data_IF_506534906801
#
_entry.id   IF_506534906801
#
_cell.length_a   1.000
_cell.length_b   1.000
_cell.length_c   1.000
_cell.angle_alpha   90.00
_cell.angle_beta   90.00
_cell.angle_gamma   90.00
#
_symmetry.space_group_name_H-M   'P 1'
#
loop_
_entity.id
_entity.type
_entity.pdbx_description
1 polymer ?
#
# COMPACT_ATOMS: atom_id res chain seq x y z
N UNK A 1 1.84 44.50 23.27
CA UNK A 1 0.51 44.45 23.50
C UNK A 1 0.11 43.17 24.68
N UNK A 2 0.02 43.80 25.97
CA UNK A 2 0.11 42.59 26.91
C UNK A 2 -2.00 41.85 26.83
N UNK A 3 -1.64 40.90 26.31
CA UNK A 3 -3.01 39.97 26.71
C UNK A 3 -2.53 39.55 27.62
N UNK A 4 -2.82 39.62 28.89
CA UNK A 4 -3.30 39.29 30.31
C UNK A 4 -3.94 37.74 30.10
N UNK A 5 -3.46 36.61 30.70
CA UNK A 5 -3.75 35.30 30.59
C UNK A 5 -5.22 35.39 31.58
N UNK A 6 -5.60 36.47 32.54
CA UNK A 6 -6.32 36.11 33.19
C UNK A 6 -7.89 36.64 32.92
N UNK A 7 -8.08 36.67 31.30
CA UNK A 7 -9.18 36.47 30.64
C UNK A 7 -10.24 35.63 31.09
N UNK A 8 -9.43 34.26 31.22
CA UNK A 8 -9.90 33.01 30.75
C UNK A 8 -10.87 31.95 32.17
N UNK A 9 -10.45 33.01 33.12
CA UNK A 9 -10.85 32.63 34.62
C UNK A 9 -12.09 32.99 35.29
N UNK A 10 -13.36 32.66 34.61
CA UNK A 10 -14.53 33.33 34.40
C UNK A 10 -15.41 32.69 36.27
N UNK A 11 -14.87 32.35 37.12
CA UNK A 11 -15.16 31.89 38.31
C UNK A 11 -14.24 31.77 39.66
N UNK A 12 -14.30 32.57 40.70
CA UNK A 12 -13.48 32.95 41.55
C UNK A 12 -13.15 31.78 42.39
N UNK A 13 -11.62 31.29 41.27
CA UNK A 13 -11.18 30.34 41.80
C UNK A 13 -9.31 30.28 42.19
N UNK A 14 -8.96 30.49 43.40
CA UNK A 14 -8.00 30.82 44.13
C UNK A 14 -6.87 30.10 43.83
N UNK A 15 -6.31 30.57 42.69
CA UNK A 15 -4.30 30.22 42.30
C UNK A 15 -3.69 30.47 43.16
N UNK A 16 -2.19 29.63 43.16
CA UNK A 16 -1.54 30.11 43.83
C UNK A 16 -0.47 31.40 43.00
N UNK A 17 0.64 32.34 44.32
CA UNK A 17 1.26 32.92 43.02
C UNK A 17 2.34 32.65 42.72
N UNK A 18 2.86 31.30 42.87
CA UNK A 18 3.59 30.65 42.04
C UNK A 18 3.20 29.85 40.64
N UNK A 19 1.83 29.40 40.83
CA UNK A 19 1.38 29.57 39.91
C UNK A 19 1.25 29.84 38.44
N UNK A 20 0.56 31.45 39.31
CA UNK A 20 0.45 32.66 38.47
C UNK A 20 2.11 33.17 38.45
N UNK A 21 3.00 32.58 38.44
CA UNK A 21 4.73 32.79 38.15
C UNK A 21 4.83 32.09 36.46
N UNK A 22 4.41 30.93 36.61
CA UNK A 22 4.28 29.75 35.62
C UNK A 22 3.70 30.52 34.45
N UNK A 23 2.05 31.11 34.60
CA UNK A 23 1.84 31.38 33.83
C UNK A 23 2.22 32.88 33.04
N UNK A 24 2.84 33.50 33.85
CA UNK A 24 3.99 34.86 33.49
C UNK A 24 5.17 34.27 32.43
N UNK A 25 5.67 33.51 32.65
CA UNK A 25 6.76 33.12 31.49
C UNK A 25 6.51 32.91 29.75
N UNK A 26 4.92 32.37 29.74
CA UNK A 26 4.68 32.32 28.61
C UNK A 26 5.10 33.58 28.22
N UNK A 27 4.69 34.74 28.34
CA UNK A 27 4.40 36.13 28.24
C UNK A 27 5.59 36.46 27.73
N UNK A 28 6.95 35.68 27.90
CA UNK A 28 8.35 36.40 27.34
C UNK A 28 8.32 36.40 26.21
N UNK A 29 9.25 36.69 25.72
CA UNK A 29 9.41 36.70 24.18
C UNK A 29 10.68 35.65 23.89
N UNK A 30 10.75 35.40 24.75
CA UNK A 30 12.28 33.71 25.20
C UNK A 30 11.36 32.46 24.37
N UNK A 31 12.24 31.89 23.50
CA UNK A 31 12.34 30.60 22.59
C UNK A 31 13.67 29.42 23.01
N UNK A 32 13.25 28.34 22.49
CA UNK A 32 14.68 27.49 23.15
C UNK A 32 14.54 27.09 24.48
N UNK A 33 16.30 27.44 24.42
CA UNK A 33 16.43 27.05 25.94
C UNK A 33 16.40 27.70 27.01
N UNK A 34 16.78 29.08 26.21
CA UNK A 34 16.07 30.07 27.35
C UNK A 34 14.93 30.34 27.75
N UNK A 35 13.94 29.91 27.29
CA UNK A 35 12.56 29.75 27.63
C UNK A 35 12.16 28.68 28.62
N UNK A 36 12.88 27.36 27.86
CA UNK A 36 12.69 26.25 28.59
C UNK A 36 13.58 26.53 30.09
N UNK A 37 14.50 27.09 30.37
CA UNK A 37 14.98 26.79 31.63
C UNK A 37 14.19 27.82 32.22
N UNK A 38 13.74 28.98 32.00
CA UNK A 38 12.95 30.02 32.83
C UNK A 38 11.46 29.12 33.14
N UNK A 39 10.41 28.49 32.26
CA UNK A 39 9.95 27.52 32.84
C UNK A 39 10.25 26.59 33.71
N UNK A 40 11.41 25.76 33.50
CA UNK A 40 11.86 24.74 34.24
C UNK A 40 12.12 25.32 35.87
N UNK A 41 12.30 26.21 36.62
CA UNK A 41 12.65 27.04 37.15
C UNK A 41 11.26 27.72 38.07
N UNK A 42 10.18 27.74 37.78
CA UNK A 42 9.10 28.07 37.80
C UNK A 42 8.55 26.98 38.08
N UNK A 43 8.21 25.63 37.54
CA UNK A 43 7.87 24.38 37.23
C UNK A 43 8.58 23.59 38.90
N UNK A 44 10.14 23.48 39.18
CA UNK A 44 10.58 23.43 40.16
C UNK A 44 10.15 23.74 41.64
N UNK A 45 10.15 25.55 41.22
CA UNK A 45 9.46 26.21 42.61
C UNK A 45 7.76 25.60 42.87
N UNK A 46 7.32 24.98 42.09
CA UNK A 46 5.81 24.86 41.98
C UNK A 46 5.88 23.27 42.83
N UNK A 47 6.71 22.52 42.66
CA UNK A 47 6.72 20.94 43.29
C UNK A 47 7.34 21.16 44.69
N UNK A 48 8.76 22.03 45.21
CA UNK A 48 8.61 22.07 46.16
C UNK A 48 7.56 22.86 46.93
N UNK A 49 6.97 23.77 46.59
CA UNK A 49 5.51 24.25 47.26
C UNK A 49 4.63 23.01 47.41
N UNK A 50 4.07 22.61 46.09
CA UNK A 50 3.33 21.03 46.37
C UNK A 50 3.85 20.05 47.73
N UNK A 51 4.69 19.92 47.77
CA UNK A 51 5.42 19.21 48.99
C UNK A 51 4.77 19.58 50.41
N UNK A 52 5.06 20.74 50.50
CA UNK A 52 4.33 21.74 51.93
C UNK A 52 2.99 21.75 51.60
N UNK A 53 2.42 20.62 51.07
CA UNK A 53 0.70 20.88 51.29
C UNK A 53 -0.07 22.30 50.81
N UNK A 54 0.30 22.26 49.32
CA UNK A 54 -0.45 23.18 48.50
C UNK A 54 -2.02 23.04 48.74
N UNK A 55 -2.94 23.94 49.19
CA UNK A 55 -4.34 23.76 49.19
C UNK A 55 -4.70 23.79 48.13
N UNK A 56 -3.99 24.66 46.68
CA UNK A 56 -4.77 24.95 45.50
C UNK A 56 -4.27 23.71 44.60
N UNK A 57 -3.63 23.44 44.61
CA UNK A 57 -2.81 22.19 43.99
C UNK A 57 -3.63 22.05 42.21
N UNK A 58 -5.15 21.44 42.74
CA UNK A 58 -5.62 21.09 41.25
C UNK A 58 -5.91 22.30 40.60
N UNK A 59 -6.05 23.72 41.19
CA UNK A 59 -6.52 24.93 40.39
C UNK A 59 -5.53 25.05 39.38
N UNK A 60 -4.17 25.19 40.18
CA UNK A 60 -2.93 25.58 39.79
C UNK A 60 -2.29 24.44 38.59
N UNK A 61 -2.46 23.57 38.59
CA UNK A 61 -2.25 22.42 37.72
C UNK A 61 -3.25 23.11 36.58
N UNK A 62 -4.49 23.14 36.79
CA UNK A 62 -5.88 24.04 35.40
C UNK A 62 -5.02 25.35 34.93
N UNK A 63 -4.72 26.25 35.92
CA UNK A 63 -3.81 27.19 35.51
C UNK A 63 -3.28 27.06 34.68
N UNK A 64 -1.94 26.19 34.91
CA UNK A 64 -0.73 26.05 34.05
C UNK A 64 -0.69 25.08 33.07
N UNK A 65 -1.80 24.07 32.89
CA UNK A 65 -2.46 23.66 31.44
C UNK A 65 -3.00 24.45 30.64
N UNK A 66 -3.87 25.42 30.99
CA UNK A 66 -4.93 26.15 30.61
C UNK A 66 -4.04 27.32 29.44
N UNK A 67 -3.10 27.92 30.45
CA UNK A 67 -1.74 28.64 29.92
C UNK A 67 -1.03 28.31 28.61
N UNK A 68 -0.69 27.07 29.30
CA UNK A 68 -0.26 26.31 27.85
C UNK A 68 -0.36 25.32 26.46
N UNK A 69 -2.12 25.22 26.82
CA UNK A 69 -2.89 25.40 25.42
C UNK A 69 -3.07 26.54 25.03
N UNK A 70 -3.14 27.70 25.52
CA UNK A 70 -3.75 28.92 25.09
C UNK A 70 -2.38 29.72 23.93
N UNK A 71 -0.80 29.62 25.13
CA UNK A 71 0.38 29.29 23.84
C UNK A 71 0.67 28.74 22.76
N UNK A 72 -0.05 27.30 23.02
CA UNK A 72 0.59 26.70 21.74
C UNK A 72 -0.99 26.75 20.48
N UNK A 73 -2.44 27.52 20.86
CA UNK A 73 -3.23 27.40 19.58
C UNK A 73 -2.92 29.13 19.27
N UNK A 74 -2.19 30.15 19.70
CA UNK A 74 -1.98 31.26 19.05
C UNK A 74 -1.38 31.29 18.10
N UNK A 75 -2.49 31.25 16.35
CA UNK A 75 -2.12 31.06 15.52
C UNK A 75 -1.06 31.95 14.68
N UNK A 76 -0.60 33.48 15.40
CA UNK A 76 0.04 34.49 14.86
C UNK A 76 1.50 34.26 16.04
N UNK A 77 1.49 32.99 16.69
CA UNK A 77 2.89 32.92 17.29
C UNK A 77 3.14 31.23 17.04
N UNK A 78 3.19 30.92 15.70
CA UNK A 78 3.42 29.47 15.35
C UNK A 78 4.99 29.38 15.33
N UNK A 79 5.70 30.35 14.67
CA UNK A 79 7.30 30.71 14.40
C UNK A 79 8.05 30.40 16.04
N UNK A 80 7.40 30.50 16.91
CA UNK A 80 7.54 30.97 18.34
C UNK A 80 7.36 29.72 18.95
N UNK A 81 6.15 29.11 18.96
CA UNK A 81 5.87 27.62 19.56
C UNK A 81 6.09 26.65 18.93
N UNK A 82 6.60 26.60 17.55
CA UNK A 82 7.32 25.78 17.33
C UNK A 82 9.34 25.41 17.64
N UNK A 83 9.74 26.58 18.25
CA UNK A 83 11.11 26.80 18.74
C UNK A 83 10.54 26.52 20.52
N UNK A 84 9.78 26.79 20.92
CA UNK A 84 9.31 25.85 22.13
C UNK A 84 8.83 24.37 22.87
N UNK A 85 9.05 23.42 21.89
CA UNK A 85 8.55 22.03 21.65
C UNK A 85 9.18 21.33 22.94
N UNK A 86 10.26 21.44 23.47
CA UNK A 86 10.77 20.81 24.21
C UNK A 86 9.91 21.15 25.82
N UNK A 87 9.61 22.70 26.04
CA UNK A 87 9.01 22.67 26.95
C UNK A 87 7.43 22.53 26.97
N UNK A 88 6.74 22.15 25.99
CA UNK A 88 5.26 21.63 26.04
C UNK A 88 5.59 20.30 26.25
N UNK A 89 6.67 19.46 26.06
CA UNK A 89 6.42 18.01 25.89
C UNK A 89 7.01 17.78 27.12
N UNK A 90 7.98 18.48 28.34
CA UNK A 90 8.23 18.84 29.61
C UNK A 90 6.79 18.67 30.47
N UNK A 91 6.02 19.99 30.16
CA UNK A 91 5.01 20.40 31.14
C UNK A 91 3.94 19.75 30.84
N UNK A 92 3.75 18.69 29.60
CA UNK A 92 2.41 17.87 29.27
C UNK A 92 2.74 16.63 29.84
N UNK A 93 4.30 16.30 30.45
CA UNK A 93 4.45 15.06 31.24
C UNK A 93 4.41 15.15 32.47
N UNK A 94 4.63 16.42 33.03
CA UNK A 94 4.88 16.72 34.32
C UNK A 94 3.19 16.96 34.77
N UNK A 95 2.20 17.83 34.40
CA UNK A 95 0.58 17.58 34.42
C UNK A 95 -0.13 15.95 34.57
N UNK A 96 0.45 15.54 33.22
CA UNK A 96 0.58 13.72 33.08
C UNK A 96 0.19 13.01 34.57
N UNK A 97 2.29 13.51 34.89
CA UNK A 97 2.41 12.53 36.79
C UNK A 97 1.65 13.03 37.42
N UNK A 98 1.27 14.81 38.18
CA UNK A 98 0.32 15.50 38.71
C UNK A 98 -1.07 14.71 38.76
N UNK A 99 -1.86 14.53 37.32
CA UNK A 99 -3.01 14.07 37.58
C UNK A 99 -3.16 12.51 37.85
N UNK A 100 -2.11 11.84 37.51
CA UNK A 100 -1.63 10.47 37.39
C UNK A 100 -2.00 9.87 39.37
N UNK A 101 -1.17 11.03 40.12
CA UNK A 101 -1.14 10.98 41.28
C UNK A 101 -2.12 11.09 41.91
N UNK A 102 -3.45 12.34 41.89
CA UNK A 102 -4.58 12.85 42.47
C UNK A 102 -5.53 11.48 41.74
N UNK A 103 -5.39 10.67 40.75
CA UNK A 103 -6.44 9.94 39.96
C UNK A 103 -7.93 10.11 39.61
N UNK A 104 -7.54 11.04 38.38
CA UNK A 104 -8.98 12.00 38.19
C UNK A 104 -8.90 11.76 36.25
N UNK A 105 -10.02 11.99 35.82
CA UNK A 105 -10.35 12.17 34.88
C UNK A 105 -10.08 13.80 34.35
N UNK A 106 -9.06 14.01 33.77
CA UNK A 106 -8.80 15.12 33.36
C UNK A 106 -8.77 15.72 32.37
N UNK A 107 -10.30 16.14 31.73
CA UNK A 107 -10.04 16.53 30.21
C UNK A 107 -9.19 17.62 29.48
N UNK A 108 -8.65 18.60 30.26
CA UNK A 108 -8.00 19.80 29.21
C UNK A 108 -6.28 18.82 29.39
N UNK A 109 -5.97 17.78 30.45
CA UNK A 109 -5.06 17.25 29.72
C UNK A 109 -5.22 16.23 28.04
N UNK A 110 -6.43 16.12 27.86
CA UNK A 110 -6.65 15.60 26.12
C UNK A 110 -6.56 16.22 25.02
N UNK A 111 -7.73 17.53 25.68
CA UNK A 111 -7.19 18.67 24.49
C UNK A 111 -5.52 19.17 24.87
N UNK A 112 -4.57 19.26 25.31
CA UNK A 112 -3.16 19.22 25.64
C UNK A 112 -2.65 18.46 24.18
N UNK A 113 -2.72 17.31 24.74
CA UNK A 113 -2.41 16.40 23.84
C UNK A 113 -2.76 16.43 22.55
N UNK A 114 -4.15 16.93 22.44
CA UNK A 114 -4.67 16.98 20.96
C UNK A 114 -3.96 18.22 19.98
N UNK A 115 -3.81 19.34 20.83
CA UNK A 115 -2.80 20.59 20.17
C UNK A 115 -1.85 20.55 19.92
N UNK A 116 -0.47 19.76 21.01
CA UNK A 116 0.43 19.50 20.86
C UNK A 116 0.92 18.88 19.64
N UNK A 117 -0.20 17.25 19.48
CA UNK A 117 -0.17 16.91 17.87
C UNK A 117 -0.27 17.54 16.61
N UNK A 118 -1.48 18.20 16.63
CA UNK A 118 -1.89 19.04 15.47
C UNK A 118 -0.51 20.52 15.64
N UNK A 119 0.26 20.42 16.30
CA UNK A 119 1.36 21.28 16.13
C UNK A 119 2.63 21.05 15.56
N UNK A 120 2.60 19.62 16.41
CA UNK A 120 4.25 18.53 15.73
C UNK A 120 3.72 18.12 14.18
N UNK A 121 2.14 17.39 14.11
CA UNK A 121 2.39 17.26 12.58
C UNK A 121 2.20 18.28 11.75
N UNK A 122 1.67 19.74 11.65
CA UNK A 122 1.98 20.83 11.11
C UNK A 122 3.33 20.94 10.51
N UNK A 123 4.36 21.10 11.98
CA UNK A 123 5.48 21.56 11.47
C UNK A 123 6.21 20.79 10.46
N UNK A 124 6.18 19.68 10.96
CA UNK A 124 6.92 18.46 10.38
C UNK A 124 5.90 18.11 8.42
N UNK A 125 4.54 18.32 8.73
CA UNK A 125 4.26 18.38 7.25
C UNK A 125 4.97 19.85 6.44
N UNK A 126 5.21 20.79 6.99
CA UNK A 126 5.71 22.54 6.76
C UNK A 126 6.82 22.18 5.84
N UNK A 127 7.68 21.42 6.77
CA UNK A 127 8.79 21.55 6.82
C UNK A 127 9.58 20.33 5.77
N UNK A 128 8.60 19.42 5.31
CA UNK A 128 9.08 18.21 4.67
C UNK A 128 9.58 16.58 5.78
N UNK A 129 9.46 17.06 7.15
CA UNK A 129 10.08 15.95 8.02
C UNK A 129 11.00 16.97 8.58
N UNK A 130 11.72 17.72 7.69
CA UNK A 130 12.88 18.39 8.66
C UNK A 130 13.05 18.98 10.25
N UNK A 131 11.64 19.25 10.25
CA UNK A 131 11.52 19.75 11.78
C UNK A 131 10.10 18.95 12.36
N UNK A 132 9.47 18.93 13.39
CA UNK A 132 10.19 19.38 14.72
C UNK A 132 11.89 19.01 14.70
N UNK A 133 12.82 19.28 15.78
CA UNK A 133 13.80 19.02 16.44
C UNK A 133 13.83 19.38 18.00
N UNK A 134 14.22 18.84 18.77
CA UNK A 134 14.55 18.76 20.32
C UNK A 134 15.69 19.58 20.47
N UNK A 135 15.67 20.64 21.23
CA UNK A 135 16.85 21.79 21.28
C UNK A 135 17.50 21.52 22.58
N UNK A 136 17.04 20.83 23.41
CA UNK A 136 17.50 20.39 25.08
C UNK A 136 18.53 19.17 24.98
N UNK A 137 19.53 19.28 25.36
CA UNK A 137 20.76 18.45 25.59
C UNK A 137 20.68 17.75 27.11
N UNK A 138 19.91 18.16 27.97
CA UNK A 138 20.03 17.34 29.47
C UNK A 138 19.36 16.40 29.77
N UNK A 139 19.77 14.95 29.82
CA UNK A 139 19.97 13.89 29.83
C UNK A 139 18.78 13.51 30.64
N UNK A 140 18.38 14.45 31.78
CA UNK A 140 17.45 14.00 32.83
C UNK A 140 16.35 14.37 32.98
N UNK A 141 16.60 15.40 32.09
CA UNK A 141 15.21 16.39 31.65
C UNK A 141 14.53 15.79 30.38
N UNK A 142 15.09 15.42 29.47
CA UNK A 142 14.73 14.75 28.11
C UNK A 142 14.21 13.03 28.62
N UNK A 143 14.81 12.34 29.49
CA UNK A 143 14.22 11.35 30.44
C UNK A 143 12.75 11.51 31.08
N UNK A 144 12.70 12.45 31.72
CA UNK A 144 11.77 12.93 32.06
C UNK A 144 10.43 13.33 31.00
N UNK A 145 10.85 14.01 29.99
CA UNK A 145 9.50 14.19 29.31
C UNK A 145 9.15 12.64 28.40
N UNK A 146 9.67 11.38 28.61
CA UNK A 146 9.12 10.38 28.47
C UNK A 146 8.76 10.24 27.08
N UNK A 147 9.29 10.83 26.14
CA UNK A 147 8.46 10.72 24.77
C UNK A 147 8.28 9.39 23.54
N UNK A 148 9.35 8.24 24.69
CA UNK A 148 8.44 7.38 23.55
C UNK A 148 7.19 6.46 24.62
N UNK A 149 6.68 6.69 25.52
CA UNK A 149 5.40 6.63 26.11
C UNK A 149 4.37 6.96 25.16
N UNK A 150 4.69 8.26 24.57
CA UNK A 150 3.66 8.69 23.93
C UNK A 150 3.75 8.30 22.61
N UNK A 151 4.46 7.99 21.73
CA UNK A 151 4.73 6.86 20.89
C UNK A 151 3.89 5.82 21.08
N UNK A 152 4.16 4.95 22.30
CA UNK A 152 3.39 3.66 22.54
C UNK A 152 1.87 3.85 22.58
N UNK A 153 1.63 4.96 22.75
CA UNK A 153 0.13 5.60 23.10
C UNK A 153 -0.59 5.13 21.51
N UNK A 154 0.31 5.59 20.22
CA UNK A 154 -0.64 5.08 18.83
C UNK A 154 -0.81 3.63 18.50
N UNK A 155 -1.65 3.30 19.22
CA UNK A 155 -2.21 1.90 19.20
C UNK A 155 -2.81 1.16 17.45
N UNK A 156 -3.15 2.13 16.92
CA UNK A 156 -3.95 1.77 15.34
C UNK A 156 -3.56 3.15 14.83
N UNK A 157 -3.01 2.71 13.64
CA UNK A 157 -2.66 3.86 12.41
C UNK A 157 -3.97 3.98 11.44
N UNK A 158 -5.00 4.67 11.50
CA UNK A 158 -6.19 4.44 10.15
C UNK A 158 -6.07 5.79 9.60
N UNK A 159 -5.82 6.87 9.76
CA UNK A 159 -5.65 8.22 8.65
C UNK A 159 -4.48 8.98 8.40
N UNK A 160 -4.08 9.31 7.57
CA UNK A 160 -2.84 10.04 7.55
C UNK A 160 -2.29 10.84 8.66
N UNK A 161 -2.79 12.04 9.21
CA UNK A 161 -3.16 12.35 10.48
C UNK A 161 -2.08 11.45 11.59
N UNK A 162 -2.79 10.96 11.47
CA UNK A 162 -2.28 9.67 12.80
C UNK A 162 -0.60 8.70 12.28
N UNK A 163 -0.96 8.59 11.22
CA UNK A 163 0.10 8.35 10.51
C UNK A 163 1.93 9.74 10.61
N UNK A 164 1.05 10.23 10.36
CA UNK A 164 2.33 11.98 10.81
C UNK A 164 2.56 12.27 11.84
N UNK A 165 1.80 11.72 12.76
CA UNK A 165 1.82 11.79 14.63
C UNK A 165 3.26 10.71 14.66
N UNK A 166 2.52 9.52 14.33
CA UNK A 166 3.52 8.82 14.48
C UNK A 166 4.89 8.93 13.79
N UNK A 167 4.88 8.96 12.90
CA UNK A 167 6.54 9.89 12.23
C UNK A 167 7.04 10.77 13.06
N UNK A 168 6.60 11.72 13.53
CA UNK A 168 7.07 12.66 14.40
C UNK A 168 7.27 12.28 15.95
N UNK A 169 6.70 11.60 16.39
CA UNK A 169 6.87 11.03 17.54
C UNK A 169 7.81 9.92 17.83
N UNK A 170 7.90 9.23 16.42
CA UNK A 170 9.42 8.08 16.36
C UNK A 170 10.65 9.52 16.05
N UNK A 171 11.08 10.19 15.08
CA UNK A 171 11.59 11.38 15.29
C UNK A 171 12.04 11.98 16.17
N UNK A 172 11.59 12.36 17.44
CA UNK A 172 11.63 12.89 18.40
C UNK A 172 12.59 12.15 19.08
N UNK A 173 11.41 10.79 19.59
CA UNK A 173 11.90 9.79 20.56
C UNK A 173 13.72 9.01 20.19
N UNK A 174 13.98 9.00 19.00
CA UNK A 174 15.46 8.83 18.34
C UNK A 174 16.50 9.71 18.82
N UNK A 175 15.63 11.26 18.32
CA UNK A 175 16.78 12.44 18.97
C UNK A 175 16.82 12.75 20.14
N UNK A 176 15.78 12.47 21.43
CA UNK A 176 16.02 12.23 22.61
C UNK A 176 17.08 10.79 22.87
N UNK A 177 16.99 10.02 22.55
CA UNK A 177 17.76 8.42 22.53
C UNK A 177 19.17 8.98 22.08
N UNK A 178 19.78 9.50 21.12
CA UNK A 178 20.98 10.26 20.81
C UNK A 178 21.52 10.81 22.16
N UNK A 179 21.15 11.39 22.46
CA UNK A 179 21.20 13.14 22.99
C UNK A 179 21.41 12.52 24.65
N UNK A 180 20.84 11.74 25.10
CA UNK A 180 20.82 10.57 26.62
C UNK A 180 21.79 9.45 26.30
N UNK A 181 22.77 9.42 25.10
CA UNK A 181 23.53 8.04 24.66
C UNK A 181 22.83 6.86 25.23
N UNK A 182 21.47 7.06 25.08
CA UNK A 182 20.74 6.10 25.92
C UNK A 182 21.10 4.83 24.65
N UNK A 183 21.29 3.65 24.91
CA UNK A 183 21.69 2.46 24.15
C UNK A 183 20.84 1.38 24.08
N UNK A 184 19.74 1.99 25.08
CA UNK A 184 18.18 1.19 25.01
C UNK A 184 17.02 1.36 24.00
N UNK A 185 17.56 2.68 23.00
CA UNK A 185 16.69 3.24 22.04
C UNK A 185 17.68 3.25 21.20
N UNK A 186 18.36 2.00 21.12
CA UNK A 186 19.26 1.83 19.72
C UNK A 186 18.01 1.87 18.23
N UNK A 187 18.10 2.08 17.05
CA UNK A 187 17.48 1.15 16.03
C UNK A 187 17.51 -0.62 16.14
N UNK A 188 18.09 -0.83 17.58
CA UNK A 188 17.16 -1.98 17.68
C UNK A 188 16.51 -2.73 18.49
N UNK A 189 15.97 -0.92 19.48
CA UNK A 189 14.72 -1.47 19.97
C UNK A 189 13.72 0.04 19.96
N UNK A 190 13.84 0.30 19.01
CA UNK A 190 12.88 1.47 18.06
C UNK A 190 13.14 0.62 16.36
N UNK A 191 12.87 -0.04 15.47
CA UNK A 191 13.00 0.19 14.41
C UNK A 191 13.09 -1.18 13.48
N UNK A 192 12.98 -2.13 13.49
CA UNK A 192 12.34 -3.05 13.28
C UNK A 192 12.08 -4.74 13.90
N UNK A 193 12.67 -5.37 14.74
CA UNK A 193 13.82 -4.42 15.89
C UNK A 193 15.74 -4.52 15.39
N UNK A 194 15.58 -4.21 14.01
CA UNK A 194 16.60 -4.00 13.48
C UNK A 194 17.27 -3.09 12.59
N UNK A 195 16.19 -3.12 11.77
CA UNK A 195 16.53 -2.63 10.20
C UNK A 195 17.44 -1.01 10.01
N UNK A 196 17.72 0.04 10.84
CA UNK A 196 17.45 1.28 10.36
C UNK A 196 19.11 1.69 10.98
N UNK A 197 19.46 0.85 11.71
CA UNK A 197 21.12 1.08 12.03
C UNK A 197 22.29 0.63 11.03
N UNK A 198 21.83 0.01 9.68
CA UNK A 198 22.14 -0.28 8.87
C UNK A 198 21.85 0.92 7.38
N UNK A 199 20.49 1.19 7.24
CA UNK A 199 19.68 2.03 6.20
C UNK A 199 19.15 3.08 6.68
N UNK A 200 19.54 4.20 5.66
CA UNK A 200 18.57 5.50 6.37
C UNK A 200 17.11 5.33 5.47
N UNK A 201 16.11 5.36 6.09
CA UNK A 201 14.90 5.24 5.62
C UNK A 201 14.52 4.78 3.97
N UNK A 202 15.29 3.44 4.11
CA UNK A 202 15.27 3.01 2.60
C UNK A 202 14.16 2.01 2.08
N UNK A 203 14.50 1.31 0.79
CA UNK A 203 13.87 0.87 0.37
C UNK A 203 13.62 -0.60 1.36
N UNK A 204 14.22 -1.14 2.22
CA UNK A 204 13.77 -2.44 3.22
C UNK A 204 12.99 -2.05 3.97
N UNK A 205 13.10 -0.67 4.52
CA UNK A 205 11.82 0.04 5.75
C UNK A 205 10.81 0.01 4.63
N UNK A 206 10.70 0.79 3.83
CA UNK A 206 9.38 1.24 3.30
C UNK A 206 8.60 -0.23 3.07
N UNK A 207 9.16 -1.65 2.38
CA UNK A 207 8.70 -3.10 2.60
C UNK A 207 8.28 -3.51 3.76
N UNK A 208 8.78 -3.39 4.91
CA UNK A 208 8.55 -3.26 5.69
C UNK A 208 6.64 -3.46 6.57
N UNK A 209 7.19 -1.73 6.47
CA UNK A 209 5.37 -1.09 6.60
C UNK A 209 4.68 -1.84 5.74
N UNK A 210 5.14 -1.75 4.23
CA UNK A 210 3.79 -2.22 3.93
C UNK A 210 3.10 -3.53 3.98
N UNK A 211 4.37 -3.98 4.58
CA UNK A 211 4.51 -5.99 4.83
C UNK A 211 3.13 -5.71 6.17
N UNK A 212 3.18 -4.75 6.90
CA UNK A 212 2.15 -4.65 8.14
C UNK A 212 0.98 -4.27 7.49
N UNK A 213 1.02 -3.52 6.39
CA UNK A 213 -0.45 -2.87 5.84
C UNK A 213 -1.02 -4.02 5.22
N UNK A 214 -0.42 -4.59 4.30
CA UNK A 214 -0.96 -6.04 3.75
C UNK A 214 -2.16 -6.78 4.92
N UNK A 215 -1.43 -6.89 5.78
CA UNK A 215 -1.87 -7.94 7.12
C UNK A 215 -3.13 -7.70 7.78
N UNK A 216 -3.62 -6.79 7.81
CA UNK A 216 -4.48 -5.75 8.71
C UNK A 216 -5.53 -5.95 8.66
N UNK A 217 -6.14 -5.42 7.38
CA UNK A 217 -7.49 -4.99 6.84
C UNK A 217 -7.87 -5.30 5.45
N UNK A 218 -9.12 -5.80 5.15
CA UNK A 218 -9.55 -5.72 3.87
C UNK A 218 -9.42 -4.12 3.06
N UNK A 219 -8.70 -4.02 2.16
CA UNK A 219 -7.99 -2.79 1.79
C UNK A 219 -8.96 -2.28 0.35
N UNK A 220 -9.97 -1.44 0.80
CA UNK A 220 -10.51 -1.01 -0.34
C UNK A 220 -9.87 0.25 -1.59
N UNK A 221 -8.45 -0.10 -1.20
CA UNK A 221 -7.82 0.31 -2.18
C UNK A 221 -6.32 -0.48 -2.58
N UNK A 222 -6.10 -0.06 -4.03
CA UNK A 222 -4.78 -1.30 -4.40
C UNK A 222 -3.91 -0.74 -3.31
N UNK A 223 -3.31 -1.82 -2.91
CA UNK A 223 -1.53 -1.80 -2.17
C UNK A 223 -0.82 -1.07 -2.96
N UNK A 224 -0.52 -2.23 -4.46
CA UNK A 224 0.39 -1.20 -4.88
C UNK A 224 0.46 0.32 -5.64
N UNK A 225 -0.58 0.97 -5.89
CA UNK A 225 -0.94 2.17 -5.75
C UNK A 225 -0.22 3.28 -4.26
N UNK A 226 -0.57 2.49 -3.55
CA UNK A 226 -0.16 3.24 -2.30
C UNK A 226 1.19 3.01 -2.72
N UNK A 227 1.83 2.32 -2.80
CA UNK A 227 3.53 1.80 -2.30
C UNK A 227 4.04 3.13 -3.96
N UNK A 228 3.10 2.99 -5.29
CA UNK A 228 4.00 3.75 -5.92
C UNK A 228 3.47 5.27 -5.57
N UNK A 229 2.56 5.87 -5.03
CA UNK A 229 2.74 7.02 -4.13
C UNK A 229 3.81 7.16 -3.37
N UNK A 230 3.75 6.47 -2.54
CA UNK A 230 5.32 6.27 -1.44
C UNK A 230 6.90 6.15 -1.99
N UNK A 231 6.92 5.79 -3.15
CA UNK A 231 8.02 5.44 -4.34
C UNK A 231 8.41 6.41 -4.48
N UNK A 232 7.01 7.24 -5.27
CA UNK A 232 7.31 8.33 -5.70
C UNK A 232 7.63 9.71 -4.66
N UNK A 233 7.17 9.60 -4.06
CA UNK A 233 6.99 10.88 -2.74
C UNK A 233 8.80 10.57 -2.18
N UNK A 234 9.43 9.59 -1.82
CA UNK A 234 10.33 9.28 -1.23
C UNK A 234 11.72 9.43 -1.93
N UNK A 235 10.90 9.62 -3.72
CA UNK A 235 12.28 9.31 -4.79
C UNK A 235 13.37 7.91 -4.56
N UNK A 236 12.86 7.07 -4.33
CA UNK A 236 13.70 6.04 -4.09
C UNK A 236 13.99 5.04 -5.64
N UNK A 237 14.78 4.10 -5.16
CA UNK A 237 15.56 3.48 -6.36
C UNK A 237 14.74 2.74 -6.87
N UNK A 238 13.78 2.78 -7.93
CA UNK A 238 12.59 2.29 -8.01
C UNK A 238 12.64 -0.10 -8.57
N UNK A 239 13.88 0.40 -9.06
CA UNK A 239 14.67 -1.30 -9.09
C UNK A 239 15.03 -2.22 -7.94
N UNK A 240 16.20 -1.24 -7.19
CA UNK A 240 16.50 -2.12 -5.31
C UNK A 240 15.04 -2.50 -4.98
N UNK A 241 14.09 -1.38 -4.94
CA UNK A 241 12.51 -1.80 -4.31
C UNK A 241 11.92 -3.11 -4.84
N UNK A 242 11.68 -3.03 -6.12
CA UNK A 242 10.96 -4.37 -6.57
C UNK A 242 11.96 -5.55 -6.64
N UNK A 243 13.25 -5.26 -6.28
CA UNK A 243 14.05 -6.75 -6.37
C UNK A 243 14.31 -7.22 -4.66
N UNK A 244 13.85 -6.08 -3.26
CA UNK A 244 14.07 -6.53 -2.34
C UNK A 244 12.44 -6.89 -1.74
N UNK A 245 11.14 -6.51 -2.48
CA UNK A 245 9.84 -6.28 -2.73
C UNK A 245 9.19 -7.55 -3.00
N UNK A 246 10.05 -8.47 -3.63
CA UNK A 246 9.59 -9.88 -4.55
C UNK A 246 9.23 -10.85 -3.50
N UNK A 247 9.64 -10.96 -2.49
CA UNK A 247 9.51 -11.99 -1.47
C UNK A 247 8.36 -11.89 -0.88
N UNK A 248 7.89 -10.85 -0.54
CA UNK A 248 6.52 -10.31 -0.31
C UNK A 248 5.23 -10.48 -1.48
N UNK A 249 5.47 -10.05 -2.18
CA UNK A 249 4.68 -10.30 -3.29
C UNK A 249 4.43 -11.45 -3.78
N UNK A 250 5.45 -12.76 -3.59
CA UNK A 250 5.33 -14.49 -4.15
C UNK A 250 4.66 -15.03 -2.65
N UNK A 251 4.59 -14.63 -1.23
CA UNK A 251 3.84 -15.05 -0.23
C UNK A 251 2.61 -14.42 -0.62
N UNK A 252 2.30 -13.19 -0.75
CA UNK A 252 0.53 -12.71 -1.17
C UNK A 252 -0.19 -13.56 -1.86
N UNK A 253 0.38 -13.64 -3.27
CA UNK A 253 0.12 -14.36 -4.29
C UNK A 253 -0.17 -16.31 -3.62
N UNK A 254 0.63 -16.23 -3.00
CA UNK A 254 0.66 -17.76 -2.55
C UNK A 254 -0.68 -18.12 -1.75
N UNK A 255 -0.89 -17.24 -0.94
CA UNK A 255 -2.00 -16.92 0.13
C UNK A 255 -2.97 -15.53 0.02
N UNK A 256 -3.59 -15.84 -1.43
CA UNK A 256 -3.80 -14.67 -2.25
C UNK A 256 -4.23 -13.80 -1.53
N UNK A 257 -3.74 -13.02 -0.80
CA UNK A 257 -4.05 -11.76 -0.01
C UNK A 257 -3.70 -10.24 -1.54
N UNK A 258 -3.78 -10.80 -2.33
CA UNK A 258 -3.98 -9.89 -3.93
C UNK A 258 -5.48 -10.49 -4.62
N UNK A 259 -6.20 -9.06 -4.93
CA UNK A 259 -7.33 -9.36 -5.79
C UNK A 259 -6.61 -9.27 -6.98
N UNK A 260 -7.07 -10.16 -7.78
CA UNK A 260 -6.24 -9.66 -9.41
C UNK A 260 -6.59 -8.15 -9.75
N UNK A 261 -7.37 -7.29 -10.12
CA UNK A 261 -7.47 -5.79 -10.42
C UNK A 261 -6.11 -5.76 -9.57
N UNK A 262 -5.84 -5.75 -8.83
CA UNK A 262 -4.34 -4.95 -7.98
C UNK A 262 -3.37 -5.66 -9.04
N UNK A 263 -3.12 -6.77 -8.76
CA UNK A 263 -1.78 -7.64 -9.67
C UNK A 263 -1.89 -6.97 -10.79
N UNK A 264 -2.94 -6.63 -11.61
CA UNK A 264 -3.05 -5.91 -12.82
C UNK A 264 -3.00 -4.51 -12.62
N UNK A 265 -3.16 -3.88 -11.75
CA UNK A 265 -3.17 -2.10 -11.81
C UNK A 265 -1.10 -2.26 -10.95
N UNK A 266 -0.69 -3.24 -10.65
CA UNK A 266 0.91 -3.22 -10.61
C UNK A 266 1.65 -3.12 -12.21
N UNK A 267 1.26 -4.98 -12.75
CA UNK A 267 1.72 -4.71 -14.14
C UNK A 267 1.26 -3.10 -15.02
N UNK A 268 0.28 -2.87 -14.70
CA UNK A 268 0.02 -1.43 -15.57
C UNK A 268 1.13 -0.58 -15.20
N UNK A 269 1.88 -0.62 -14.25
CA UNK A 269 2.92 0.38 -13.64
C UNK A 269 4.03 0.16 -13.74
N UNK A 270 4.22 -1.39 -14.05
CA UNK A 270 5.33 -1.89 -14.34
C UNK A 270 5.70 -2.22 -15.91
N UNK A 271 4.82 -1.57 -16.59
CA UNK A 271 4.99 -1.41 -18.22
C UNK A 271 6.08 -0.49 -19.21
N UNK A 272 6.46 0.33 -17.86
CA UNK A 272 7.89 0.74 -18.84
C UNK A 272 8.71 0.27 -18.55
N UNK A 273 9.16 -0.88 -17.34
CA UNK A 273 10.57 -1.85 -17.18
C UNK A 273 11.01 -2.88 -17.26
N UNK A 274 10.89 -3.24 -18.29
CA UNK A 274 11.27 -4.26 -19.15
C UNK A 274 11.59 -5.69 -17.79
N UNK A 275 12.64 -5.45 -17.21
CA UNK A 275 13.29 -5.94 -16.29
C UNK A 275 12.73 -6.01 -15.06
N UNK A 276 11.61 -5.35 -14.82
CA UNK A 276 11.11 -5.53 -13.55
C UNK A 276 9.61 -6.43 -13.83
N UNK A 277 8.91 -5.76 -14.98
CA UNK A 277 7.44 -6.75 -14.86
C UNK A 277 7.85 -8.28 -15.64
N UNK A 278 8.98 -8.37 -16.44
CA UNK A 278 9.49 -10.07 -16.85
C UNK A 278 9.85 -10.43 -15.15
N UNK A 279 10.25 -9.96 -14.25
CA UNK A 279 10.51 -10.40 -13.00
C UNK A 279 8.84 -11.19 -12.17
N UNK A 280 8.56 -9.98 -12.06
CA UNK A 280 7.33 -10.01 -11.18
C UNK A 280 5.87 -11.14 -12.00
N UNK A 281 5.91 -10.28 -13.57
CA UNK A 281 4.93 -11.64 -14.44
C UNK A 281 5.62 -13.12 -14.60
N UNK A 282 6.63 -13.25 -14.52
CA UNK A 282 6.93 -14.74 -14.40
C UNK A 282 6.87 -14.95 -12.49
N UNK A 283 7.00 -14.57 -11.79
CA UNK A 283 6.82 -15.05 -10.39
C UNK A 283 5.12 -15.12 -10.66
N UNK A 284 3.98 -14.24 -10.47
CA UNK A 284 2.66 -14.65 -10.49
C UNK A 284 2.37 -15.92 -11.70
N UNK A 285 2.90 -15.64 -12.91
CA UNK A 285 2.34 -17.11 -14.22
C UNK A 285 2.64 -18.21 -13.41
N UNK A 286 3.85 -18.39 -12.46
CA UNK A 286 4.41 -19.87 -11.75
C UNK A 286 3.32 -19.81 -10.56
N UNK A 287 3.11 -19.34 -10.22
CA UNK A 287 2.30 -19.26 -8.75
C UNK A 287 0.41 -19.19 -8.84
N UNK A 288 -0.19 -18.84 -9.86
CA UNK A 288 -1.69 -19.02 -10.26
C UNK A 288 -2.00 -20.06 -11.15
N UNK A 289 -3.41 -20.50 -11.12
CA UNK A 289 -3.95 -21.45 -12.69
C UNK A 289 -3.73 -20.75 -13.77
N UNK A 290 -4.32 -21.35 -14.90
CA UNK A 290 -4.41 -20.92 -16.12
C UNK A 290 -5.77 -20.23 -16.17
N UNK A 291 -6.51 -20.33 -15.27
CA UNK A 291 -7.69 -19.71 -15.65
C UNK A 291 -7.16 -17.92 -14.93
N UNK A 292 -6.85 -17.71 -13.72
CA UNK A 292 -6.35 -16.48 -13.30
C UNK A 292 -5.20 -15.95 -13.81
N UNK A 293 -4.61 -16.55 -14.66
CA UNK A 293 -3.58 -16.01 -15.58
C UNK A 293 -4.62 -15.30 -17.45
N UNK A 294 -5.41 -16.12 -17.42
CA UNK A 294 -6.34 -15.63 -18.43
C UNK A 294 -7.15 -14.84 -18.53
N UNK A 295 -7.80 -14.86 -16.96
CA UNK A 295 -8.44 -13.39 -16.55
C UNK A 295 -7.44 -12.21 -16.55
N UNK A 296 -6.47 -12.49 -15.64
CA UNK A 296 -5.81 -10.91 -15.76
C UNK A 296 -5.17 -10.54 -17.19
N UNK A 297 -4.89 -11.52 -18.99
CA UNK A 297 -4.83 -11.08 -19.75
C UNK A 297 -6.51 -10.48 -19.76
N UNK A 298 -7.68 -10.70 -20.11
CA UNK A 298 -8.56 -10.29 -20.33
C UNK A 298 -8.44 -8.63 -19.83
N UNK A 299 -8.63 -8.96 -18.51
CA UNK A 299 -8.85 -7.45 -17.46
C UNK A 299 -7.56 -6.31 -17.98
N UNK A 300 -6.39 -6.70 -18.73
CA UNK A 300 -5.22 -6.19 -18.81
C UNK A 300 -6.19 -5.35 -20.30
N UNK A 301 -6.40 -6.07 -20.87
CA UNK A 301 -6.80 -5.10 -22.12
C UNK A 301 -8.08 -4.59 -21.97
N UNK A 302 -8.97 -5.01 -21.25
CA UNK A 302 -10.25 -4.00 -20.86
C UNK A 302 -10.18 -2.40 -20.33
N UNK A 303 -8.46 -2.32 -19.37
CA UNK A 303 -8.19 -1.31 -18.74
C UNK A 303 -7.31 -0.60 -18.72
N UNK A 304 -6.52 -1.11 -19.96
CA UNK A 304 -5.17 -0.18 -20.43
C UNK A 304 -4.86 -0.43 -21.65
N UNK A 305 -4.32 0.89 -22.41
CA UNK A 305 -3.22 0.05 -24.10
C UNK A 305 -1.87 -0.52 -23.28
N UNK A 306 -1.93 -2.00 -23.92
CA UNK A 306 -0.96 -2.54 -23.95
C UNK A 306 0.14 -2.35 -24.47
N UNK A 307 1.24 -2.84 -24.44
CA UNK A 307 2.36 -2.21 -25.33
C UNK A 307 3.16 -3.61 -25.21
N UNK A 308 4.54 -3.59 -25.95
CA UNK A 308 5.63 -4.81 -26.32
C UNK A 308 5.82 -5.47 -25.08
N UNK A 309 6.01 -4.91 -24.30
CA UNK A 309 6.59 -5.57 -22.90
C UNK A 309 5.56 -6.55 -22.22
N UNK A 310 4.64 -5.81 -21.93
CA UNK A 310 3.42 -6.56 -21.45
C UNK A 310 3.09 -7.82 -22.31
N UNK A 311 2.97 -7.15 -23.92
CA UNK A 311 2.79 -8.60 -24.92
C UNK A 311 3.70 -9.68 -25.12
N UNK A 312 4.51 -9.11 -24.96
CA UNK A 312 5.69 -10.09 -25.58
C UNK A 312 5.78 -11.98 -24.09
N UNK A 313 5.83 -11.14 -22.91
CA UNK A 313 5.28 -11.89 -21.75
C UNK A 313 4.12 -12.69 -21.67
N UNK A 314 3.11 -11.92 -22.16
CA UNK A 314 1.64 -12.39 -21.97
C UNK A 314 1.83 -13.33 -23.01
N UNK A 315 2.12 -12.88 -24.11
CA UNK A 315 1.78 -14.71 -25.35
C UNK A 315 2.61 -15.22 -24.94
N UNK A 316 3.90 -15.16 -24.88
CA UNK A 316 4.94 -16.64 -24.42
C UNK A 316 4.32 -17.39 -23.45
N UNK A 317 3.86 -17.33 -21.82
CA UNK A 317 3.50 -17.57 -20.64
C UNK A 317 1.95 -18.21 -21.15
N UNK A 318 1.57 -17.44 -21.88
CA UNK A 318 -0.19 -17.84 -22.42
C UNK A 318 -0.26 -19.12 -23.37
N UNK A 319 1.12 -18.92 -24.29
CA UNK A 319 1.08 -19.73 -25.38
C UNK A 319 1.49 -21.15 -24.44
N UNK A 320 2.40 -21.21 -23.81
CA UNK A 320 2.88 -22.12 -23.08
C UNK A 320 1.98 -22.78 -22.34
N UNK A 321 1.54 -22.13 -21.47
CA UNK A 321 0.15 -22.70 -20.66
C UNK A 321 -1.18 -23.44 -20.97
N UNK A 322 -1.70 -22.51 -22.28
CA UNK A 322 -2.70 -22.84 -22.55
C UNK A 322 -2.48 -24.14 -23.45
N UNK A 323 -1.74 -24.53 -24.36
CA UNK A 323 -1.00 -25.16 -24.69
C UNK A 323 -1.57 -26.62 -24.26
N UNK A 324 -1.37 -26.82 -22.94
CA UNK A 324 -1.48 -28.27 -22.40
C UNK A 324 -2.68 -28.35 -21.37
N UNK A 325 -4.12 -27.61 -21.76
CA UNK A 325 -5.23 -27.30 -20.97
C UNK A 325 -6.07 -28.03 -21.66
N UNK A 326 -7.32 -28.73 -21.13
CA UNK A 326 -8.21 -29.13 -22.00
C UNK A 326 -9.07 -28.48 -22.70
N UNK A 327 -9.59 -29.00 -23.52
CA UNK A 327 -10.48 -28.68 -24.58
C UNK A 327 -11.48 -27.93 -24.17
N UNK A 328 -11.94 -28.17 -22.89
CA UNK A 328 -13.44 -27.88 -22.42
C UNK A 328 -12.89 -26.58 -21.62
N UNK A 329 -11.70 -26.19 -21.14
CA UNK A 329 -10.92 -25.25 -20.18
C UNK A 329 -10.80 -24.29 -21.35
N UNK A 330 -10.22 -24.64 -22.35
CA UNK A 330 -10.13 -23.65 -23.82
C UNK A 330 -11.21 -23.16 -24.57
N UNK A 331 -12.16 -23.95 -24.51
CA UNK A 331 -13.77 -23.46 -24.97
C UNK A 331 -13.99 -22.25 -23.76
N UNK A 332 -13.96 -22.95 -22.15
CA UNK A 332 -14.45 -21.54 -21.79
C UNK A 332 -13.46 -20.60 -21.86
N UNK A 333 -12.09 -20.38 -21.79
CA UNK A 333 -11.29 -19.13 -22.15
C UNK A 333 -11.70 -18.31 -23.56
N UNK A 334 -12.38 -18.78 -24.46
CA UNK A 334 -12.21 -18.48 -26.25
C UNK A 334 -13.86 -17.73 -25.81
N UNK A 335 -14.73 -18.66 -25.47
CA UNK A 335 -16.09 -17.54 -24.57
C UNK A 335 -15.79 -16.18 -24.00
N UNK A 336 -15.01 -16.68 -22.93
CA UNK A 336 -15.05 -15.36 -22.17
C UNK A 336 -13.98 -14.11 -22.80
N UNK A 337 -13.43 -14.68 -23.68
CA UNK A 337 -12.27 -13.70 -25.05
C UNK A 337 -13.64 -13.11 -25.91
N UNK A 338 -14.34 -13.57 -26.17
CA UNK A 338 -15.64 -13.21 -27.08
C UNK A 338 -16.53 -12.69 -26.39
N UNK A 339 -16.79 -12.28 -25.08
CA UNK A 339 -17.81 -11.43 -24.12
C UNK A 339 -16.64 -10.18 -23.97
N UNK A 340 -15.46 -10.65 -23.32
CA UNK A 340 -14.50 -9.36 -23.35
C UNK A 340 -14.38 -8.50 -24.54
N UNK A 341 -13.98 -8.76 -25.73
CA UNK A 341 -13.98 -8.12 -26.92
C UNK A 341 -14.85 -7.19 -26.93
N UNK A 342 -16.25 -7.05 -26.66
CA UNK A 342 -17.37 -6.05 -27.05
C UNK A 342 -16.36 -4.86 -25.58
N UNK A 343 -16.00 -5.17 -24.22
CA UNK A 343 -15.73 -4.22 -23.70
C UNK A 343 -14.81 -3.17 -23.64
N UNK A 344 -13.68 -4.07 -24.39
CA UNK A 344 -12.60 -3.59 -25.01
C UNK A 344 -12.35 -2.60 -25.94
N UNK A 345 -11.76 -1.31 -25.60
CA UNK A 345 -11.83 -0.03 -26.31
C UNK A 345 -11.14 0.11 -27.83
N UNK A 346 -11.74 0.70 -28.63
CA UNK A 346 -11.97 0.37 -29.87
C UNK A 346 -10.27 0.78 -30.49
N UNK A 347 -9.61 0.91 -30.22
CA UNK A 347 -8.22 1.26 -30.13
C UNK A 347 -7.18 -0.10 -30.00
N UNK A 348 -7.81 -0.70 -29.27
CA UNK A 348 -6.81 -2.02 -28.30
C UNK A 348 -7.68 -3.30 -29.25
N UNK A 349 -8.88 -3.49 -29.62
CA UNK A 349 -9.62 -4.56 -30.22
C UNK A 349 -8.78 -5.20 -31.32
N UNK A 350 -8.16 -4.64 -32.54
CA UNK A 350 -7.33 -5.35 -33.77
C UNK A 350 -5.61 -5.91 -33.37
N UNK A 351 -5.30 -5.23 -31.77
CA UNK A 351 -4.45 -5.80 -31.33
C UNK A 351 -4.57 -7.24 -30.77
N UNK A 352 -5.58 -7.20 -29.75
CA UNK A 352 -6.41 -8.23 -28.96
C UNK A 352 -6.67 -9.48 -29.64
N UNK A 353 -7.07 -9.06 -30.72
CA UNK A 353 -7.86 -10.20 -32.09
C UNK A 353 -6.79 -10.94 -33.01
N UNK A 354 -5.31 -10.05 -32.88
CA UNK A 354 -4.10 -10.53 -33.70
C UNK A 354 -3.29 -11.43 -32.11
N UNK A 355 -4.05 -10.92 -30.78
CA UNK A 355 -3.31 -12.29 -30.20
C UNK A 355 -4.20 -13.04 -29.52
N UNK A 356 -5.06 -12.86 -29.36
CA UNK A 356 -6.15 -14.09 -29.39
C UNK A 356 -5.43 -15.03 -30.33
N UNK A 357 -5.69 -14.58 -31.64
CA UNK A 357 -5.19 -15.43 -32.90
C UNK A 357 -4.11 -15.83 -32.51
N UNK A 358 -3.30 -15.43 -32.01
CA UNK A 358 -1.28 -16.34 -31.89
C UNK A 358 -1.52 -16.94 -31.20
N UNK A 359 -2.68 -17.05 -29.84
CA UNK A 359 -2.65 -18.20 -28.83
C UNK A 359 -3.35 -19.21 -29.19
N UNK A 360 -5.00 -18.99 -30.12
CA UNK A 360 -5.57 -19.88 -30.37
C UNK A 360 -5.00 -21.06 -31.78
N UNK A 361 -4.17 -20.05 -33.00
CA UNK A 361 -3.06 -21.21 -33.65
C UNK A 361 -2.44 -22.08 -32.77
N UNK A 362 -1.43 -21.52 -31.54
CA UNK A 362 -0.59 -22.77 -31.01
C UNK A 362 -1.61 -23.38 -30.45
N UNK A 363 -2.78 -23.19 -29.68
CA UNK A 363 -3.86 -24.24 -29.43
C UNK A 363 -3.92 -25.22 -30.13
N UNK A 364 -4.48 -24.85 -31.50
CA UNK A 364 -5.05 -26.00 -32.13
C UNK A 364 -3.55 -26.59 -32.91
N UNK A 365 -2.81 -25.94 -33.28
CA UNK A 365 -1.51 -26.62 -33.83
C UNK A 365 -1.07 -27.58 -33.37
N UNK A 366 -1.22 -27.33 -32.15
CA UNK A 366 -0.72 -28.53 -30.74
C UNK A 366 -1.53 -29.69 -30.60
N UNK A 367 -2.64 -29.32 -30.28
CA UNK A 367 -4.01 -30.46 -30.39
C UNK A 367 -4.15 -31.16 -31.25
N UNK A 368 -3.93 -30.85 -32.79
CA UNK A 368 -4.04 -31.30 -34.52
C UNK A 368 -3.12 -32.36 -34.20
N UNK A 369 -1.73 -31.82 -34.17
CA UNK A 369 -0.49 -32.88 -34.68
C UNK A 369 0.48 -33.23 -33.84
N UNK A 370 0.14 -32.96 -32.33
CA UNK A 370 0.47 -34.07 -31.30
C UNK A 370 -0.30 -35.38 -31.07
N UNK A 371 0.74 -36.34 -31.18
CA UNK A 371 0.08 -37.51 -31.37
C UNK A 371 -0.53 -37.60 -29.76
N UNK A 372 -0.01 -37.32 -28.52
CA UNK A 372 -0.58 -37.27 -27.65
C UNK A 372 -1.81 -36.55 -27.13
N UNK A 373 -2.45 -35.94 -27.75
CA UNK A 373 -3.43 -35.16 -27.30
C UNK A 373 -4.79 -34.95 -28.73
N UNK A 374 -4.02 -35.16 -30.35
CA UNK A 374 -4.54 -35.81 -31.05
C UNK A 374 -5.95 -36.45 -31.14
N UNK A 375 -5.91 -37.73 -30.37
CA UNK A 375 -7.17 -38.30 -30.20
C UNK A 375 -8.39 -37.47 -29.05
N UNK A 376 -7.98 -36.60 -28.32
CA UNK A 376 -8.95 -36.50 -27.40
C UNK A 376 -9.98 -35.67 -27.61
N UNK A 377 -9.84 -34.38 -28.77
CA UNK A 377 -10.63 -33.20 -29.01
C UNK A 377 -11.96 -34.50 -30.50
N UNK A 378 -12.83 -34.13 -29.56
CA UNK A 378 -14.22 -34.75 -30.87
C UNK A 378 -14.43 -34.02 -31.90
N UNK A 379 -15.16 -34.69 -32.58
CA UNK A 379 -15.76 -33.60 -34.04
C UNK A 379 -16.49 -32.50 -33.43
N UNK A 380 -17.59 -32.46 -32.56
CA UNK A 380 -18.54 -31.30 -31.58
C UNK A 380 -17.55 -30.22 -31.14
N UNK A 381 -16.04 -30.37 -30.39
CA UNK A 381 -15.46 -29.36 -29.95
C UNK A 381 -14.39 -28.81 -31.43
N UNK A 382 -14.18 -29.99 -32.11
CA UNK A 382 -13.63 -28.77 -33.35
C UNK A 382 -15.10 -27.76 -33.90
N UNK A 383 -16.00 -28.13 -34.18
CA UNK A 383 -17.00 -27.62 -34.60
C UNK A 383 -16.93 -25.89 -34.02
N UNK A 384 -17.53 -26.13 -32.19
CA UNK A 384 -17.29 -25.87 -31.19
C UNK A 384 -16.37 -24.64 -31.48
N UNK A 385 -15.08 -25.22 -31.60
CA UNK A 385 -13.82 -24.56 -31.66
C UNK A 385 -14.00 -23.45 -33.12
N UNK A 386 -14.31 -24.31 -34.48
CA UNK A 386 -14.33 -23.80 -35.61
C UNK A 386 -15.16 -22.38 -35.40
N UNK A 387 -16.45 -22.41 -35.54
CA UNK A 387 -17.67 -20.99 -35.20
C UNK A 387 -16.46 -20.19 -33.99
N UNK A 388 -16.14 -20.18 -33.23
CA UNK A 388 -15.03 -19.58 -32.41
C UNK A 388 -14.12 -18.55 -32.87
N UNK A 389 -13.54 -19.24 -33.71
CA UNK A 389 -12.08 -18.87 -34.60
C UNK A 389 -12.77 -17.98 -35.82
N UNK A 390 -13.69 -18.48 -36.38
CA UNK A 390 -14.59 -17.71 -37.40
C UNK A 390 -14.84 -16.13 -36.87
N UNK A 391 -15.78 -16.35 -35.47
CA UNK A 391 -16.60 -14.99 -35.03
C UNK A 391 -15.31 -13.98 -34.26
N UNK A 392 -14.23 -14.84 -33.96
CA UNK A 392 -13.47 -14.27 -33.40
C UNK A 392 -12.42 -12.73 -34.48
N UNK A 393 -12.11 -13.78 -35.85
CA UNK A 393 -11.56 -13.35 -37.06
C UNK A 393 -11.92 -11.99 -37.38
N UNK A 394 -10.40 -11.27 -37.35
CA UNK A 394 -11.07 -10.14 -38.19
C UNK A 394 -11.24 -10.03 -39.76
N UNK A 395 -11.23 -11.05 -40.23
CA UNK A 395 -11.73 -10.91 -41.72
C UNK A 395 -12.63 -12.24 -41.99
N UNK A 396 -13.12 -13.17 -40.88
CA UNK A 396 -13.76 -13.98 -40.51
C UNK A 396 -13.48 -15.02 -41.93
N UNK A 397 -12.36 -15.30 -41.98
CA UNK A 397 -11.16 -16.14 -43.15
C UNK A 397 -11.37 -17.42 -42.96
N UNK A 398 -11.87 -18.70 -43.44
CA UNK A 398 -11.41 -19.99 -43.50
C UNK A 398 -10.48 -20.27 -43.97
N UNK A 399 -9.63 -19.29 -44.81
CA UNK A 399 -8.59 -20.37 -45.04
C UNK A 399 -7.34 -20.01 -44.06
N UNK A 400 -7.45 -19.41 -42.77
CA UNK A 400 -6.43 -19.72 -41.81
C UNK A 400 -6.08 -21.11 -41.98
N UNK A 401 -5.01 -20.97 -41.03
CA UNK A 401 -4.27 -22.77 -41.14
C UNK A 401 -4.92 -23.37 -40.03
N UNK A 402 -5.36 -23.01 -38.76
CA UNK A 402 -5.71 -23.46 -37.73
C UNK A 402 -7.43 -23.88 -37.57
N UNK A 403 -8.40 -23.13 -38.42
CA UNK A 403 -9.56 -22.95 -38.86
C UNK A 403 -9.01 -24.52 -40.30
N UNK A 404 -8.05 -24.62 -40.91
CA UNK A 404 -8.20 -25.42 -42.21
C UNK A 404 -7.93 -26.87 -41.36
N UNK A 405 -7.05 -26.86 -40.12
CA UNK A 405 -6.75 -27.87 -39.58
C UNK A 405 -8.28 -28.44 -38.69
N UNK A 406 -8.92 -27.99 -38.46
CA UNK A 406 -10.24 -28.48 -37.87
C UNK A 406 -11.39 -29.03 -38.43
N UNK A 407 -11.40 -28.21 -40.01
CA UNK A 407 -11.68 -28.32 -41.02
C UNK A 407 -11.43 -29.31 -41.72
N UNK A 408 -10.47 -30.10 -41.80
CA UNK A 408 -9.67 -31.09 -41.70
C UNK A 408 -9.68 -32.30 -40.84
N UNK A 409 -10.08 -32.35 -39.39
CA UNK A 409 -10.68 -33.12 -38.81
C UNK A 409 -12.00 -33.25 -38.61
N UNK A 410 -12.95 -32.31 -38.97
CA UNK A 410 -13.99 -32.22 -39.35
C UNK A 410 -15.14 -33.53 -40.66
N UNK A 411 -14.20 -33.37 -41.33
CA UNK A 411 -14.28 -34.12 -42.65
C UNK A 411 -13.46 -35.46 -42.89
N UNK A 412 -12.61 -35.43 -42.27
CA UNK A 412 -11.80 -36.59 -42.44
C UNK A 412 -11.41 -37.94 -41.28
N UNK A 413 -11.88 -37.37 -40.14
CA UNK A 413 -11.42 -38.24 -38.74
C UNK A 413 -12.97 -38.56 -38.90
N UNK A 414 -12.94 -39.81 -38.65
CA UNK A 414 -14.31 -40.05 -38.04
C UNK A 414 -13.79 -41.83 -36.57
N UNK A 415 -14.33 -41.64 -36.14
CA UNK A 415 -14.12 -42.87 -35.17
C UNK A 415 -14.07 -44.12 -36.24
N UNK A 416 -13.31 -45.37 -35.42
CA UNK A 416 -12.67 -46.58 -36.74
C UNK A 416 -12.28 -46.48 -37.87
N UNK A 417 -11.81 -45.23 -38.18
CA UNK A 417 -10.94 -44.94 -39.74
C UNK A 417 -10.39 -45.79 -40.48
N UNK A 418 -9.43 -46.70 -39.28
CA UNK A 418 -8.51 -47.63 -39.67
C UNK A 418 -9.25 -49.20 -40.33
N UNK A 419 -10.09 -49.23 -39.56
CA UNK A 419 -11.26 -50.46 -39.99
C UNK A 419 -12.06 -50.45 -41.18
N UNK A 420 -12.17 -49.20 -41.59
CA UNK A 420 -13.14 -49.05 -42.88
C UNK A 420 -12.05 -49.12 -44.44
N UNK A 421 -12.93 -49.83 -45.53
CA UNK A 421 -12.68 -49.75 -46.75
C UNK A 421 -12.84 -48.12 -47.52
N UNK A 422 -11.42 -48.34 -48.49
CA UNK A 422 -11.11 -46.99 -48.85
C UNK A 422 -12.57 -46.69 -49.76
N UNK A 423 -13.75 -47.41 -50.11
CA UNK A 423 -15.40 -46.84 -50.71
C UNK A 423 -16.06 -46.30 -49.49
N UNK A 424 -16.09 -47.31 -48.20
CA UNK A 424 -16.27 -46.40 -47.06
C UNK A 424 -16.19 -45.39 -46.47
N UNK A 425 -14.54 -44.88 -47.00
CA UNK A 425 -14.18 -43.40 -46.41
C UNK A 425 -14.64 -42.52 -47.03
N UNK A 426 -14.77 -42.82 -48.49
CA UNK A 426 -15.05 -41.68 -49.27
C UNK A 426 -16.32 -41.54 -49.20
N UNK A 427 -17.39 -42.61 -49.20
CA UNK A 427 -18.53 -42.21 -48.81
C UNK A 427 -18.99 -41.21 -47.63
N UNK A 428 -18.46 -42.00 -46.23
CA UNK A 428 -18.17 -40.44 -44.94
C UNK A 428 -17.52 -39.38 -45.55
N UNK A 429 -16.56 -39.53 -46.44
CA UNK A 429 -16.23 -37.73 -46.42
C UNK A 429 -16.84 -36.90 -47.30
N UNK A 430 -17.56 -37.81 -48.24
CA UNK A 430 -18.46 -37.03 -49.43
C UNK A 430 -19.75 -36.54 -48.41
N UNK A 431 -20.12 -37.49 -47.44
CA UNK A 431 -21.59 -37.32 -46.31
C UNK A 431 -21.47 -36.17 -45.43
N UNK A 432 -19.92 -36.16 -44.94
CA UNK A 432 -19.34 -35.27 -43.92
C UNK A 432 -19.65 -33.17 -45.10
N UNK A 433 -18.88 -33.74 -46.32
CA UNK A 433 -19.05 -32.69 -46.88
C UNK A 433 -20.32 -32.21 -47.08
N UNK A 434 -21.53 -33.00 -47.42
CA UNK A 434 -22.66 -32.09 -47.89
C UNK A 434 -23.29 -32.15 -46.58
N UNK A 435 -23.45 -32.30 -45.37
CA UNK A 435 -23.40 -31.91 -44.01
C UNK A 435 -22.57 -30.95 -43.24
N UNK A 436 -21.48 -30.32 -43.81
CA UNK A 436 -20.90 -29.42 -43.60
C UNK A 436 -21.38 -27.90 -43.57
N UNK A 437 -22.32 -27.54 -44.81
CA UNK A 437 -22.90 -26.46 -45.28
C UNK A 437 -24.23 -26.03 -44.50
N UNK A 438 -24.52 -27.03 -43.92
CA UNK A 438 -25.79 -27.47 -43.12
C UNK A 438 -25.24 -27.18 -41.29
N UNK A 439 -24.31 -26.96 -41.10
CA UNK A 439 -23.39 -27.00 -39.59
C UNK A 439 -22.75 -25.80 -39.41
N UNK A 440 -22.27 -24.76 -40.08
CA UNK A 440 -21.98 -23.73 -39.97
C UNK A 440 -22.89 -22.48 -40.10
#
# INVERSE_FOLDING_TARGET
MLTTFSCWFNREVTISEIASSCGRVFQLDDVGINFFDAVLEHILHFDEFNRRQNETFFNDVDYITQCTIADLTLKEQYVRSSKRLDTYLYIYRQIEEYINLINIDYKPLQQFKQQLSNLLVSIFEQTSGEQPNLLLENKDLLLKMNIPQHLSSITIIDDLNTLNEFFVLTKLSMQAAQLINDNSLQWIDILSKQAFRKFPFDTSVLIYLIQRMHLSKPINQSPFKTFAQLNKQLNLPMMEFFEQFQSIFNNGIKNQWYEMKNIAELFIWLKSQDQLFSQYFSHYSSNVSTDELWEIFLYLYKTTQINNIIEKYLISTLNERISSVSVSDFQRYTKSAKISLVEIKSEARSNFISLFEKIFDSYIIKQMNDPLYSYQISQTDCKELLQIGLEMSSTNRLDRFSCLLLVRKIICETDNYYQKTNAEKLKILFENLKNFDKTL
#
